data_IF_958968307618
#
_entry.id   IF_958968307618
#
_cell.length_a   1.000
_cell.length_b   1.000
_cell.length_c   1.000
_cell.angle_alpha   90.00
_cell.angle_beta   90.00
_cell.angle_gamma   90.00
#
_symmetry.space_group_name_H-M   'P 1'
#
loop_
_entity.id
_entity.type
_entity.pdbx_description
1 polymer ?
#
# COMPACT_ATOMS: atom_id res chain seq x y z
N UNK A 1 8.86 -15.11 -9.96
CA UNK A 1 9.56 -14.58 -8.70
C UNK A 1 8.78 -13.60 -7.67
N UNK A 2 7.66 -14.57 -7.08
CA UNK A 2 7.01 -14.10 -6.14
C UNK A 2 6.78 -14.18 -4.88
N UNK A 3 6.56 -13.59 -3.92
CA UNK A 3 7.02 -13.53 -2.85
C UNK A 3 5.52 -13.75 -2.16
N UNK A 4 5.11 -14.35 -1.14
CA UNK A 4 3.90 -14.31 -0.68
C UNK A 4 4.26 -14.26 1.11
N UNK A 5 3.19 -13.54 1.31
CA UNK A 5 3.50 -12.94 2.74
C UNK A 5 2.09 -13.56 3.51
N UNK A 6 2.39 -14.25 5.00
CA UNK A 6 1.01 -14.08 5.58
C UNK A 6 1.25 -14.20 7.14
N UNK A 7 0.26 -13.81 7.75
CA UNK A 7 0.01 -13.53 9.63
C UNK A 7 -1.18 -13.17 9.47
N UNK A 8 -1.19 -14.24 10.76
CA UNK A 8 -2.52 -14.16 11.63
C UNK A 8 -2.30 -13.66 12.83
N UNK A 9 -3.00 -12.71 12.99
CA UNK A 9 -2.37 -12.42 14.76
C UNK A 9 -3.93 -12.53 15.86
N UNK A 10 -3.89 -13.13 16.77
CA UNK A 10 -4.68 -12.95 17.98
C UNK A 10 -4.94 -12.23 18.72
N UNK A 11 -5.49 -11.19 19.37
CA UNK A 11 -6.06 -9.96 20.51
C UNK A 11 -6.32 -10.84 21.87
N UNK A 12 -4.89 -10.67 22.59
CA UNK A 12 -4.89 -11.77 23.76
C UNK A 12 -5.77 -11.04 24.73
N UNK A 13 -6.29 -9.31 24.21
CA UNK A 13 -6.93 -8.11 25.27
C UNK A 13 -7.33 -7.62 24.66
N UNK A 14 -8.45 -6.33 25.08
CA UNK A 14 -9.03 -5.27 23.90
C UNK A 14 -7.95 -4.28 23.72
N UNK A 15 -7.58 -3.82 22.31
CA UNK A 15 -7.20 -2.38 21.73
C UNK A 15 -7.65 -2.27 20.95
N UNK A 16 -7.64 -0.95 21.47
CA UNK A 16 -7.78 0.39 19.83
C UNK A 16 -7.27 0.07 18.90
N UNK A 17 -7.52 -0.17 17.70
CA UNK A 17 -6.82 -0.50 16.61
C UNK A 17 -6.46 1.15 15.64
N UNK A 18 -5.79 1.82 15.63
CA UNK A 18 -5.96 3.51 15.29
C UNK A 18 -4.96 3.45 13.88
N UNK A 19 -4.03 2.81 13.60
CA UNK A 19 -3.28 2.74 12.73
C UNK A 19 -2.88 0.97 12.31
N UNK A 20 -2.77 0.31 11.41
CA UNK A 20 -2.28 -0.88 10.72
C UNK A 20 -2.00 -0.75 9.55
N UNK A 21 -1.15 -1.47 8.96
CA UNK A 21 -1.25 -2.11 7.24
C UNK A 21 -1.45 -3.47 6.94
N UNK A 22 -2.03 -4.03 6.14
CA UNK A 22 -1.74 -5.01 5.71
C UNK A 22 -0.42 -5.00 4.78
N UNK A 23 -0.10 -4.10 4.24
CA UNK A 23 1.49 -4.25 3.26
C UNK A 23 2.11 -2.84 3.16
N UNK A 24 3.40 -2.63 3.48
CA UNK A 24 4.00 -1.82 3.39
C UNK A 24 4.92 -1.70 2.52
N UNK A 25 5.28 -1.48 1.29
CA UNK A 25 6.44 -1.55 0.24
C UNK A 25 7.25 -0.21 0.18
N UNK A 26 8.34 -0.21 0.99
CA UNK A 26 9.44 1.15 0.41
C UNK A 26 10.07 0.48 -1.03
N UNK A 27 10.05 1.79 -1.74
CA UNK A 27 10.53 1.74 -3.28
C UNK A 27 11.58 3.10 -3.23
N UNK A 28 12.67 2.82 -4.16
CA UNK A 28 13.75 4.22 -4.99
C UNK A 28 12.52 4.44 -5.66
N UNK A 29 12.12 5.66 -5.77
CA UNK A 29 11.67 6.66 -7.26
C UNK A 29 12.47 5.96 -8.12
N UNK A 30 13.67 5.79 -8.55
CA UNK A 30 14.15 5.54 -9.59
C UNK A 30 13.52 4.18 -10.33
N UNK A 31 12.87 3.56 -9.66
CA UNK A 31 11.88 2.21 -10.03
C UNK A 31 10.82 2.05 -9.68
N UNK A 32 10.60 3.14 -9.00
CA UNK A 32 8.70 3.28 -8.40
C UNK A 32 8.33 4.68 -8.67
N UNK A 33 8.68 5.83 -9.51
CA UNK A 33 8.25 6.39 -9.91
C UNK A 33 6.53 6.21 -10.08
N UNK A 34 6.47 5.14 -10.84
CA UNK A 34 4.58 5.19 -11.26
C UNK A 34 4.07 4.75 -10.81
N UNK A 35 2.93 4.67 -10.78
CA UNK A 35 2.31 3.67 -10.15
C UNK A 35 0.35 3.40 -10.70
N UNK A 36 0.34 2.37 -11.01
CA UNK A 36 -1.12 1.72 -11.56
C UNK A 36 -1.99 1.23 -10.34
N UNK A 37 -2.78 1.57 -10.30
CA UNK A 37 -3.56 1.35 -8.77
C UNK A 37 -5.03 0.52 -9.80
N UNK A 38 -5.26 -0.51 -9.37
CA UNK A 38 -6.17 -1.71 -9.93
C UNK A 38 -7.16 -1.69 -8.96
N UNK A 39 -8.54 -0.82 -8.89
CA UNK A 39 -9.70 -0.73 -8.13
C UNK A 39 -10.61 -1.69 -8.25
N UNK A 40 -11.11 -2.29 -7.28
CA UNK A 40 -12.70 -3.40 -6.82
C UNK A 40 -13.58 -3.17 -8.08
N UNK A 41 -13.94 -1.69 -8.79
CA UNK A 41 -14.88 -1.93 -9.94
C UNK A 41 -13.79 -1.94 -11.68
N UNK A 42 -12.93 -2.72 -11.18
CA UNK A 42 -12.18 -2.64 -12.09
C UNK A 42 -11.38 -1.66 -13.36
N UNK A 43 -11.67 -0.73 -12.62
CA UNK A 43 -11.15 0.26 -13.52
C UNK A 43 -9.22 0.73 -12.51
N UNK A 44 -8.35 1.33 -13.69
CA UNK A 44 -7.13 1.56 -13.30
C UNK A 44 -6.83 3.12 -13.30
N UNK A 45 -6.46 3.57 -11.64
CA UNK A 45 -6.04 4.87 -12.13
C UNK A 45 -4.78 4.68 -12.09
N UNK A 46 -3.79 5.69 -13.20
CA UNK A 46 -2.16 6.24 -12.88
C UNK A 46 -1.69 6.71 -12.19
N UNK A 47 -1.13 7.08 -11.46
CA UNK A 47 -0.31 8.37 -10.46
C UNK A 47 1.08 8.48 -10.75
N UNK A 48 1.51 9.56 -10.51
CA UNK A 48 2.94 9.78 -10.26
C UNK A 48 3.63 10.69 -9.45
N UNK A 49 4.87 10.24 -8.66
CA UNK A 49 5.85 11.03 -7.70
C UNK A 49 6.49 11.95 -8.45
N UNK A 50 6.75 12.69 -7.96
CA UNK A 50 8.49 13.86 -8.14
C UNK A 50 9.67 13.04 -7.94
N UNK A 51 10.51 13.20 -9.27
CA UNK A 51 11.75 13.17 -8.61
C UNK A 51 12.58 14.11 -9.27
N UNK A 52 12.50 15.12 -9.42
CA UNK A 52 13.19 15.95 -9.93
C UNK A 52 12.71 17.71 -8.98
N UNK A 53 14.10 18.42 -8.60
CA UNK A 53 14.27 19.52 -7.48
C UNK A 53 13.65 18.82 -6.07
N UNK A 54 13.70 18.16 -5.78
CA UNK A 54 13.16 17.69 -4.62
C UNK A 54 14.36 17.87 -3.57
N UNK A 55 14.08 18.94 -2.47
CA UNK A 55 15.27 19.15 -1.27
C UNK A 55 14.79 17.85 -0.42
N UNK A 56 16.18 17.69 0.73
CA UNK A 56 16.60 17.13 1.50
C UNK A 56 15.64 16.72 2.06
N UNK A 57 14.67 18.10 2.90
CA UNK A 57 13.71 17.80 3.84
C UNK A 57 12.38 17.25 3.30
N UNK A 58 11.94 17.59 1.95
CA UNK A 58 10.81 17.03 1.11
C UNK A 58 9.99 15.61 1.69
N UNK A 59 9.06 16.40 2.34
CA UNK A 59 7.80 15.00 2.33
C UNK A 59 6.72 15.67 1.31
N UNK A 60 6.32 14.99 0.51
CA UNK A 60 5.62 15.29 0.06
C UNK A 60 4.28 14.80 -0.56
N UNK A 61 3.34 14.64 -1.17
CA UNK A 61 1.80 14.31 -0.87
C UNK A 61 1.57 12.92 -0.79
N UNK A 62 0.00 11.91 -0.47
CA UNK A 62 0.02 10.69 -0.85
C UNK A 62 -0.86 11.40 -1.84
N UNK A 63 -0.39 10.09 -2.93
CA UNK A 63 -1.02 9.69 -4.17
C UNK A 63 -2.09 8.51 -4.48
N UNK A 64 -3.17 8.81 -5.28
CA UNK A 64 -3.65 7.30 -5.43
C UNK A 64 -4.51 6.90 -4.82
N UNK A 65 -4.84 7.98 -3.46
CA UNK A 65 -6.30 7.34 -2.36
C UNK A 65 -7.25 6.36 -2.84
N UNK A 66 -7.05 5.45 -3.44
CA UNK A 66 -8.09 4.79 -3.71
C UNK A 66 -8.80 3.07 -3.07
N UNK A 67 -9.36 2.41 -3.24
CA UNK A 67 -10.07 1.52 -2.70
C UNK A 67 -9.32 -0.42 -3.40
N UNK A 68 -7.98 0.30 -4.41
CA UNK A 68 -7.24 -0.96 -5.12
C UNK A 68 -6.81 -1.70 -4.39
N UNK A 69 -6.82 -3.36 -4.44
CA UNK A 69 -5.98 -4.43 -3.86
C UNK A 69 -4.64 -4.68 -4.24
N UNK A 70 -4.94 -4.11 -5.41
CA UNK A 70 -3.35 -4.37 -6.03
C UNK A 70 -3.15 -3.12 -7.13
N UNK A 71 -1.45 -2.86 -7.07
CA UNK A 71 -0.75 -1.74 -7.13
C UNK A 71 0.46 -2.47 -7.69
N UNK A 72 0.66 -1.60 -9.10
CA UNK A 72 1.95 -2.32 -9.74
C UNK A 72 2.76 -0.79 -10.38
N UNK A 73 4.05 -1.22 -9.47
CA UNK A 73 5.35 0.15 -9.59
C UNK A 73 6.11 -0.19 -10.58
N UNK A 74 6.42 1.09 -11.13
CA UNK A 74 7.67 1.12 -11.96
C UNK A 74 8.34 2.44 -12.31
N UNK A 75 9.64 2.48 -12.51
CA UNK A 75 10.23 3.70 -12.79
C UNK A 75 10.90 4.20 -13.75
N UNK A 76 11.83 5.11 -14.00
CA UNK A 76 12.24 5.50 -15.57
C UNK A 76 13.77 4.91 -15.76
N UNK A 77 14.20 4.51 -14.83
CA UNK A 77 15.34 4.04 -14.79
C UNK A 77 15.27 2.49 -15.44
N UNK A 78 14.70 1.76 -15.40
CA UNK A 78 14.17 0.80 -15.82
C UNK A 78 12.64 -0.01 -15.86
N UNK A 79 11.79 0.89 -16.62
CA UNK A 79 10.32 0.59 -17.06
C UNK A 79 9.78 -0.68 -17.15
N UNK A 80 10.52 -1.04 -17.56
CA UNK A 80 10.42 -2.95 -17.42
C UNK A 80 10.50 -3.93 -16.52
N UNK A 81 10.77 -3.22 -15.40
CA UNK A 81 11.03 -3.85 -14.41
C UNK A 81 9.49 -3.51 -13.49
N UNK A 82 8.59 -4.31 -13.56
CA UNK A 82 7.30 -4.15 -12.38
C UNK A 82 7.63 -4.75 -11.17
N UNK A 83 6.61 -3.94 -9.99
CA UNK A 83 6.77 -4.31 -8.98
C UNK A 83 5.33 -4.24 -8.52
N UNK A 84 4.68 -5.92 -8.70
CA UNK A 84 3.00 -5.80 -8.68
C UNK A 84 3.09 -6.18 -6.81
N UNK A 85 2.18 -5.58 -6.54
CA UNK A 85 1.98 -5.60 -4.88
C UNK A 85 0.64 -5.74 -4.82
N UNK A 86 0.09 -7.05 -4.10
CA UNK A 86 -1.49 -7.02 -4.31
C UNK A 86 -1.44 -8.02 -2.77
N UNK A 87 -2.72 -7.12 -2.24
CA UNK A 87 -3.36 -7.98 -1.00
C UNK A 87 -4.50 -8.49 -1.46
N UNK A 88 -4.86 -9.76 0.07
CA UNK A 88 -6.17 -10.39 -0.62
C UNK A 88 -7.27 -10.46 0.51
N UNK A 89 -6.79 -10.48 1.90
CA UNK A 89 -7.82 -10.36 2.75
C UNK A 89 -7.60 -8.85 3.23
N UNK A 90 -8.03 -8.24 2.75
CA UNK A 90 -9.12 -7.15 3.44
C UNK A 90 -10.44 -7.98 3.95
N UNK A 91 -10.31 -8.61 5.19
CA UNK A 91 -11.44 -8.55 5.73
C UNK A 91 -12.09 -7.53 6.13
N UNK A 92 -12.94 -7.70 5.80
CA UNK A 92 -14.19 -6.22 6.14
C UNK A 92 -13.61 -5.32 5.26
N UNK A 93 -13.46 -5.14 4.25
CA UNK A 93 -12.84 -3.95 3.07
C UNK A 93 -13.89 -3.01 3.23
N UNK A 94 -15.01 -3.09 3.61
CA UNK A 94 -15.65 -2.03 3.67
C UNK A 94 -15.46 -0.96 4.88
N UNK A 95 -15.00 -1.49 5.98
CA UNK A 95 -14.54 -1.13 7.13
C UNK A 95 -13.13 -0.44 7.02
N UNK A 96 -12.65 -1.22 6.55
CA UNK A 96 -11.08 -0.62 6.32
C UNK A 96 -11.34 0.98 5.28
N UNK A 97 -11.83 0.70 4.62
CA UNK A 97 -12.04 1.81 3.87
C UNK A 97 -12.61 2.93 3.74
N UNK A 98 -13.29 3.29 4.51
CA UNK A 98 -14.13 4.71 5.40
C UNK A 98 -13.98 5.67 5.05
N UNK A 99 -12.17 6.18 5.58
CA UNK A 99 -11.79 6.98 5.74
C UNK A 99 -11.19 7.84 4.92
N UNK A 100 -11.20 7.00 3.19
CA UNK A 100 -9.74 7.52 2.24
C UNK A 100 -8.68 7.30 2.29
N UNK A 101 -8.54 6.80 3.27
CA UNK A 101 -6.66 6.50 3.16
C UNK A 101 -6.53 4.82 2.87
N UNK A 102 -6.75 4.70 1.97
CA UNK A 102 -7.22 2.80 1.75
C UNK A 102 -5.82 2.44 1.40
N UNK A 103 -5.61 2.69 -0.23
CA UNK A 103 -4.52 2.72 -0.63
C UNK A 103 -3.85 3.72 -1.29
N UNK A 104 -2.44 3.71 -0.99
CA UNK A 104 -1.64 4.95 -1.66
C UNK A 104 -0.38 4.53 -1.33
N UNK A 105 0.20 5.61 -2.63
CA UNK A 105 1.61 5.99 -2.62
C UNK A 105 2.21 7.06 -1.79
N UNK A 106 2.70 7.42 -0.80
CA UNK A 106 3.72 8.47 -0.35
C UNK A 106 4.84 9.01 -0.99
N UNK A 107 4.87 9.86 -1.40
CA UNK A 107 6.24 10.83 -1.65
C UNK A 107 6.91 10.50 -0.68
N UNK A 108 7.60 9.85 -0.22
CA UNK A 108 8.12 10.53 0.78
C UNK A 108 9.10 11.06 1.26
N UNK A 109 10.05 10.92 0.50
CA UNK A 109 11.32 11.74 0.20
C UNK A 109 11.87 12.11 -1.14
N UNK A 110 13.01 12.71 -1.13
CA UNK A 110 13.81 12.74 -2.09
C UNK A 110 14.50 11.60 -3.04
N UNK A 111 14.39 10.57 -2.36
CA UNK A 111 14.60 9.19 -3.09
C UNK A 111 13.76 8.25 -3.15
N UNK A 112 12.84 7.85 -2.01
CA UNK A 112 11.82 7.30 -1.78
C UNK A 112 10.68 7.41 -1.79
N UNK A 113 9.84 6.40 -2.52
CA UNK A 113 8.42 6.06 -1.87
C UNK A 113 7.93 5.29 -1.02
N UNK A 114 6.70 4.66 -0.73
CA UNK A 114 6.22 3.92 0.09
C UNK A 114 4.91 3.94 -0.69
N UNK A 115 4.46 2.49 -0.46
CA UNK A 115 3.12 2.13 -0.74
C UNK A 115 2.60 1.52 0.17
N UNK A 116 1.77 1.76 0.21
CA UNK A 116 0.80 1.34 1.76
C UNK A 116 -0.33 0.79 1.11
N UNK A 117 -0.85 -0.28 1.77
CA UNK A 117 -2.50 -0.63 2.55
C UNK A 117 -2.95 -0.84 3.08
N UNK A 118 -3.81 0.04 3.46
CA UNK A 118 -4.22 0.61 4.94
C UNK A 118 -4.83 -0.49 5.39
N UNK A 119 -5.06 -0.98 6.77
CA UNK A 119 -5.78 -1.99 7.21
C UNK A 119 -6.96 -1.33 8.35
N UNK A 120 -6.19 -0.69 9.29
CA UNK A 120 -7.18 0.03 10.21
C UNK A 120 -6.35 1.82 10.20
N UNK A 121 -7.29 2.46 10.63
CA UNK A 121 -7.24 4.17 10.30
C UNK A 121 -7.08 4.90 11.77
N UNK A 122 -6.37 5.93 11.90
CA UNK A 122 -6.25 6.52 13.13
C UNK A 122 -7.67 7.46 12.96
N UNK A 123 -8.13 7.67 12.12
CA UNK A 123 -9.28 8.57 12.24
C UNK A 123 -10.68 8.17 12.84
N UNK A 124 -10.78 6.47 12.37
CA UNK A 124 -11.66 5.79 13.17
C UNK A 124 -11.24 4.69 13.59
N UNK A 125 -10.40 4.79 15.12
CA UNK A 125 -10.39 3.34 15.52
C UNK A 125 -11.29 2.48 16.00
N UNK A 126 -10.42 1.02 15.39
CA UNK A 126 -11.82 0.22 15.93
C UNK A 126 -11.05 -0.37 17.02
N UNK A 127 -12.11 -1.03 18.09
CA UNK A 127 -11.95 -1.89 18.98
C UNK A 127 -11.57 -3.31 18.34
N UNK A 128 -10.28 -3.75 18.75
CA UNK A 128 -10.35 -5.08 18.94
C UNK A 128 -10.30 -5.91 20.24
N UNK A 129 -11.61 -6.51 20.06
CA UNK A 129 -11.82 -7.51 21.13
C UNK A 129 -10.94 -8.55 22.16
N UNK A 130 -10.80 -9.08 23.06
CA UNK A 130 -9.63 -9.95 23.20
C UNK A 130 -10.48 -11.63 22.73
N UNK A 131 -9.41 -12.31 21.84
CA UNK A 131 -9.94 -13.58 21.44
C UNK A 131 -10.20 -13.15 19.81
N UNK A 132 -10.63 -11.85 19.13
CA UNK A 132 -10.51 -11.80 17.65
C UNK A 132 -9.35 -11.89 17.32
N UNK A 133 -9.90 -12.39 16.14
CA UNK A 133 -8.47 -12.52 15.06
C UNK A 133 -8.30 -11.92 14.16
N UNK A 134 -7.26 -11.40 13.34
CA UNK A 134 -7.06 -10.33 12.41
C UNK A 134 -6.05 -10.98 11.07
N UNK A 135 -6.31 -11.37 10.05
CA UNK A 135 -4.93 -12.03 8.91
C UNK A 135 -5.02 -10.76 7.77
N UNK A 136 -3.81 -10.86 7.56
CA UNK A 136 -2.90 -10.47 6.65
C UNK A 136 -2.58 -11.20 5.73
N UNK A 137 -2.62 -10.91 4.16
CA UNK A 137 -1.95 -11.77 3.07
C UNK A 137 -1.58 -11.16 1.92
N UNK A 138 -0.68 -10.90 1.58
CA UNK A 138 -0.11 -9.93 0.40
C UNK A 138 1.08 -10.84 -0.75
N UNK A 139 1.16 -10.52 -1.82
CA UNK A 139 1.84 -10.95 -2.81
C UNK A 139 2.57 -10.00 -3.46
N UNK A 140 4.21 -10.31 -3.57
CA UNK A 140 5.10 -9.31 -4.49
C UNK A 140 5.62 -10.12 -5.61
N UNK A 141 5.34 -10.05 -6.69
CA UNK A 141 5.96 -10.01 -7.69
C UNK A 141 6.48 -9.21 -8.45
N UNK A 142 7.88 -9.78 -8.89
CA UNK A 142 8.89 -9.19 -9.73
C UNK A 142 8.75 -9.55 -10.63
N UNK A 143 8.67 -8.69 -12.11
CA UNK A 143 8.33 -9.04 -13.78
C UNK A 143 9.71 -8.11 -14.52
N UNK A 144 9.85 -9.36 -14.69
CA UNK A 144 11.02 -8.28 -16.48
C UNK A 144 9.87 -8.12 -17.56
N UNK A 145 9.29 -7.23 -18.05
CA UNK A 145 8.53 -7.38 -19.33
C UNK A 145 9.77 -6.95 -20.96
N UNK A 146 9.74 -7.73 -21.57
CA UNK A 146 10.61 -8.27 -22.86
C UNK A 146 10.13 -6.99 -23.68
#
# INVERSE_FOLDING_TARGET
NTITFEADCEFIRDVYMGRSYTCMFPISKQYGQFAEFYKLDGSVEKAQTTLEGVKPDYSGPYIGRTDAMRVVMYGPKNPNYKFDVRVYSLADASDFFSNGDKTFVWDMNSTHNKLYFSKFDTGAPTLMQAGQRTSNKSTWTFTVEE
#
